data_IF_688027988810
#
_entry.id   IF_688027988810
#
_cell.length_a   1.000
_cell.length_b   1.000
_cell.length_c   1.000
_cell.angle_alpha   90.00
_cell.angle_beta   90.00
_cell.angle_gamma   90.00
#
_symmetry.space_group_name_H-M   'P 1'
#
loop_
_entity.id
_entity.type
_entity.pdbx_description
1 polymer ?
#
# COMPACT_ATOMS: atom_id res chain seq x y z
N UNK A 1 -28.89 -20.58 5.25
CA UNK A 1 -27.37 -20.47 5.00
C UNK A 1 -26.84 -21.00 3.97
N UNK A 2 -26.51 -19.65 2.95
CA UNK A 2 -25.48 -20.26 1.61
C UNK A 2 -23.95 -19.25 2.06
N UNK A 3 -23.18 -20.02 2.18
CA UNK A 3 -21.74 -19.42 2.09
C UNK A 3 -21.35 -19.10 0.78
N UNK A 4 -21.21 -18.01 0.12
CA UNK A 4 -20.87 -17.98 -1.36
C UNK A 4 -19.24 -18.58 -1.71
N UNK A 5 -19.28 -19.32 -2.58
CA UNK A 5 -18.39 -20.20 -2.96
C UNK A 5 -16.75 -19.31 -3.31
N UNK A 6 -17.15 -18.16 -3.67
CA UNK A 6 -15.94 -16.87 -3.67
C UNK A 6 -14.98 -16.61 -3.23
N UNK A 7 -15.75 -16.57 -1.61
CA UNK A 7 -14.97 -15.85 -0.31
C UNK A 7 -14.18 -16.81 0.21
N UNK A 8 -14.81 -17.99 -0.35
CA UNK A 8 -13.59 -19.38 0.58
C UNK A 8 -13.06 -19.90 -0.13
N UNK A 9 -12.55 -19.57 -1.99
CA UNK A 9 -11.81 -20.15 -2.67
C UNK A 9 -10.79 -18.48 -1.88
N UNK A 10 -11.34 -17.64 -2.50
CA UNK A 10 -9.99 -16.46 -1.88
C UNK A 10 -9.54 -16.47 -0.74
N UNK A 11 -10.06 -16.47 0.56
CA UNK A 11 -9.28 -16.81 2.00
C UNK A 11 -8.72 -18.30 1.96
N UNK A 12 -9.27 -19.55 0.99
CA UNK A 12 -8.16 -20.36 1.12
C UNK A 12 -7.05 -20.46 0.00
N UNK A 13 -6.85 -19.77 -0.94
CA UNK A 13 -5.81 -19.26 -1.42
C UNK A 13 -4.74 -18.07 -0.81
N UNK A 14 -4.90 -17.04 -0.13
CA UNK A 14 -4.26 -16.72 0.86
C UNK A 14 -3.81 -17.39 1.85
N UNK A 15 -4.47 -18.15 2.83
CA UNK A 15 -3.96 -18.98 3.68
C UNK A 15 -2.72 -19.61 2.94
N UNK A 16 -2.81 -20.32 1.91
CA UNK A 16 -1.54 -21.22 1.20
C UNK A 16 -0.46 -20.59 0.94
N UNK A 17 -0.41 -19.19 1.15
CA UNK A 17 0.92 -17.98 0.73
C UNK A 17 1.28 -17.25 1.97
N UNK A 18 0.42 -17.77 3.13
CA UNK A 18 1.00 -17.30 4.65
C UNK A 18 2.15 -17.17 5.06
N UNK A 19 2.86 -18.15 4.44
CA UNK A 19 4.05 -18.74 5.28
C UNK A 19 5.07 -18.30 4.36
N UNK A 20 4.73 -17.83 3.21
CA UNK A 20 5.89 -17.31 2.25
C UNK A 20 5.68 -15.65 1.73
N UNK A 21 6.01 -15.07 2.60
CA UNK A 21 5.36 -13.74 3.23
C UNK A 21 6.76 -12.91 1.99
N UNK A 22 6.38 -11.88 1.02
CA UNK A 22 7.09 -11.42 0.56
C UNK A 22 7.03 -9.60 0.88
N UNK A 23 8.66 -8.98 0.37
CA UNK A 23 8.28 -7.83 0.63
C UNK A 23 7.43 -6.53 -0.28
N UNK A 24 6.94 -6.95 -1.08
CA UNK A 24 6.44 -6.46 -2.23
C UNK A 24 5.95 -7.57 -3.56
N UNK A 25 4.13 -7.33 -3.98
CA UNK A 25 3.86 -8.15 -5.08
C UNK A 25 4.70 -8.75 -6.52
N UNK A 26 5.61 -7.48 -7.03
CA UNK A 26 6.53 -7.77 -7.87
C UNK A 26 8.04 -8.57 -7.53
N UNK A 27 8.29 -8.97 -6.11
CA UNK A 27 9.34 -9.19 -5.53
C UNK A 27 9.86 -10.94 -6.56
N UNK A 28 8.63 -11.25 -7.12
CA UNK A 28 9.36 -12.58 -7.75
C UNK A 28 9.24 -12.35 -9.28
N UNK A 29 8.79 -11.31 -9.93
CA UNK A 29 8.37 -10.80 -11.33
C UNK A 29 9.96 -11.86 -12.41
N UNK A 30 10.82 -12.32 -11.77
CA UNK A 30 11.66 -13.16 -12.76
C UNK A 30 11.39 -14.57 -13.24
N UNK A 31 10.59 -14.71 -11.28
CA UNK A 31 9.35 -16.05 -12.38
C UNK A 31 8.85 -15.77 -12.72
N UNK A 32 7.63 -15.25 -13.07
CA UNK A 32 6.62 -15.00 -14.03
C UNK A 32 6.70 -15.02 -15.02
N UNK A 33 6.31 -15.88 -16.19
CA UNK A 33 6.48 -15.73 -17.37
C UNK A 33 5.09 -15.51 -17.98
N UNK A 34 4.29 -14.94 -17.51
CA UNK A 34 3.40 -14.12 -18.31
C UNK A 34 2.09 -14.76 -18.68
N UNK A 35 2.00 -16.17 -17.96
CA UNK A 35 0.74 -17.18 -18.22
C UNK A 35 -0.51 -16.52 -17.95
N UNK A 36 -1.35 -16.63 -18.92
CA UNK A 36 -2.98 -15.70 -18.97
C UNK A 36 -2.94 -16.62 -17.39
N UNK A 37 -3.87 -16.25 -16.61
CA UNK A 37 -4.37 -16.77 -15.41
C UNK A 37 -5.53 -17.23 -14.76
N UNK A 38 -6.17 -16.78 -16.12
CA UNK A 38 -7.88 -16.45 -16.29
C UNK A 38 -8.63 -17.88 -15.82
N UNK A 39 -7.90 -18.79 -16.42
CA UNK A 39 -8.88 -20.41 -16.52
C UNK A 39 -7.29 -21.31 -15.45
N UNK A 40 -6.27 -20.34 -14.51
CA UNK A 40 -5.65 -21.17 -13.94
C UNK A 40 -6.29 -21.63 -12.69
N UNK A 41 -6.06 -22.91 -12.24
CA UNK A 41 -6.34 -23.52 -11.40
C UNK A 41 -5.25 -23.45 -10.02
N UNK A 42 -5.41 -22.80 -8.94
CA UNK A 42 -4.04 -22.50 -7.78
C UNK A 42 -4.81 -23.81 -6.97
N UNK A 43 -5.79 -23.74 -6.82
CA UNK A 43 -5.88 -25.53 -5.76
C UNK A 43 -5.52 -26.25 -6.31
N UNK A 44 -5.86 -26.75 -7.97
CA UNK A 44 -4.80 -28.17 -8.60
C UNK A 44 -3.49 -27.79 -8.93
N UNK A 45 -2.45 -26.51 -8.95
CA UNK A 45 -1.56 -26.52 -9.25
C UNK A 45 -0.16 -27.18 -8.24
N UNK A 46 -0.60 -27.56 -7.04
CA UNK A 46 0.32 -28.25 -5.99
C UNK A 46 1.79 -27.33 -5.48
N UNK A 47 0.66 -26.17 -5.42
CA UNK A 47 2.12 -24.90 -4.66
C UNK A 47 2.25 -25.60 -3.26
N UNK A 48 3.82 -25.95 -3.22
CA UNK A 48 4.30 -26.91 -1.70
C UNK A 48 5.34 -26.42 -1.44
N UNK A 49 6.13 -26.81 -0.28
CA UNK A 49 7.54 -26.49 -0.26
C UNK A 49 8.59 -28.05 -1.06
N UNK A 50 9.36 -27.96 -1.56
CA UNK A 50 10.47 -26.81 -1.42
C UNK A 50 10.02 -25.74 -2.06
N UNK A 51 10.77 -24.32 -1.96
CA UNK A 51 10.28 -23.16 -2.60
C UNK A 51 11.56 -23.06 -3.74
N UNK A 52 11.44 -23.91 -4.64
CA UNK A 52 12.57 -23.77 -5.91
C UNK A 52 11.71 -23.27 -6.95
N UNK A 53 12.29 -22.61 -8.10
CA UNK A 53 12.08 -22.36 -9.21
C UNK A 53 10.54 -22.35 -9.51
N UNK A 54 9.99 -23.33 -9.58
CA UNK A 54 8.51 -23.86 -10.16
C UNK A 54 7.84 -23.16 -9.50
N UNK A 55 8.07 -23.52 -8.02
CA UNK A 55 7.57 -22.92 -6.60
C UNK A 55 7.41 -21.34 -6.72
N UNK A 56 7.97 -21.02 -6.82
CA UNK A 56 8.36 -19.63 -7.15
C UNK A 56 7.66 -18.71 -8.20
N UNK A 57 7.53 -19.77 -9.01
CA UNK A 57 6.09 -18.89 -10.44
C UNK A 57 5.07 -19.43 -10.11
N UNK A 58 4.27 -20.29 -9.70
CA UNK A 58 3.09 -20.28 -8.69
C UNK A 58 2.85 -19.25 -7.63
N UNK A 59 3.77 -19.28 -6.95
CA UNK A 59 3.80 -17.78 -6.31
C UNK A 59 3.60 -16.41 -6.75
N UNK A 60 4.84 -16.34 -7.76
CA UNK A 60 4.58 -14.90 -8.62
C UNK A 60 3.00 -14.93 -9.37
N UNK A 61 2.30 -15.73 -9.89
CA UNK A 61 0.79 -16.25 -10.45
C UNK A 61 0.14 -15.76 -9.62
N UNK A 62 -0.16 -16.14 -8.19
CA UNK A 62 -1.01 -15.89 -7.14
C UNK A 62 -0.68 -13.96 -6.66
N UNK A 63 0.23 -13.61 -6.81
CA UNK A 63 0.71 -12.28 -6.24
C UNK A 63 -0.19 -11.43 -7.78
N UNK A 64 0.23 -11.74 -8.76
CA UNK A 64 -0.42 -11.13 -10.21
C UNK A 64 -1.82 -11.36 -10.00
N UNK A 65 -2.19 -12.27 -9.56
CA UNK A 65 -3.77 -12.14 -9.54
C UNK A 65 -5.08 -11.46 -8.12
N UNK A 66 -3.35 -11.88 -7.52
CA UNK A 66 -3.72 -10.59 -6.29
C UNK A 66 -3.68 -9.53 -6.56
N UNK A 67 -2.88 -8.57 -7.29
CA UNK A 67 -2.83 -7.51 -8.01
C UNK A 67 -4.16 -7.13 -8.97
N UNK A 68 -4.52 -8.10 -9.84
CA UNK A 68 -5.56 -7.51 -10.26
C UNK A 68 -7.08 -7.58 -9.84
N UNK A 69 -6.90 -8.75 -8.81
CA UNK A 69 -8.02 -8.36 -8.35
C UNK A 69 -8.35 -6.83 -7.02
N UNK A 70 -7.31 -6.36 -7.27
CA UNK A 70 -7.02 -5.36 -6.35
C UNK A 70 -7.59 -4.52 -7.30
N UNK A 71 -7.06 -4.10 -8.05
CA UNK A 71 -7.33 -3.22 -9.15
C UNK A 71 -8.72 -3.45 -9.81
N UNK A 72 -9.36 -4.60 -9.10
CA UNK A 72 -11.04 -4.40 -9.52
C UNK A 72 -11.63 -3.77 -8.38
N UNK A 73 -11.17 -3.25 -7.07
CA UNK A 73 -11.89 -2.92 -6.18
C UNK A 73 -12.92 -4.20 -5.30
N UNK A 74 -13.43 -3.57 -4.18
CA UNK A 74 -14.05 -4.66 -3.18
C UNK A 74 -15.37 -4.81 -4.34
N UNK A 75 -15.86 -3.98 -4.60
CA UNK A 75 -17.90 -4.25 -5.68
C UNK A 75 -17.45 -5.69 -6.34
N UNK A 76 -16.19 -6.01 -6.75
CA UNK A 76 -15.82 -7.35 -7.48
C UNK A 76 -16.08 -8.71 -6.86
N UNK A 77 -15.31 -8.22 -5.48
CA UNK A 77 -15.13 -9.50 -4.43
C UNK A 77 -16.14 -10.05 -3.66
N UNK A 78 -17.16 -8.79 -2.96
CA UNK A 78 -18.31 -9.05 -2.16
C UNK A 78 -19.35 -8.92 -3.10
N UNK A 79 -20.38 -9.72 -2.58
CA UNK A 79 -21.54 -9.67 -3.18
C UNK A 79 -22.48 -8.30 -2.52
N UNK A 80 -23.74 -7.73 -3.48
CA UNK A 80 -24.09 -6.70 -2.47
C UNK A 80 -24.38 -6.27 -1.19
N UNK A 81 -24.82 -7.80 -1.34
CA UNK A 81 -25.45 -7.43 0.78
C UNK A 81 -24.24 -7.11 1.86
N UNK A 82 -22.80 -8.19 1.15
CA UNK A 82 -21.77 -7.98 1.96
C UNK A 82 -21.21 -6.64 1.70
N UNK A 83 -21.35 -5.81 1.00
CA UNK A 83 -20.86 -4.61 0.48
C UNK A 83 -21.45 -3.73 1.01
N UNK A 84 -22.95 -4.08 1.21
CA UNK A 84 -23.98 -2.79 2.15
C UNK A 84 -23.47 -2.80 3.34
N UNK A 85 -22.65 -4.37 4.00
CA UNK A 85 -22.72 -4.59 5.46
C UNK A 85 -21.19 -3.84 5.84
N UNK A 86 -20.27 -3.65 4.93
CA UNK A 86 -18.97 -3.47 4.74
C UNK A 86 -18.66 -1.63 4.47
N UNK A 87 -19.27 -1.38 3.77
CA UNK A 87 -19.57 0.14 3.37
C UNK A 87 -20.03 0.55 4.71
N UNK A 88 -21.28 0.33 5.69
CA UNK A 88 -21.78 0.77 7.06
C UNK A 88 -20.82 1.07 8.11
N UNK A 89 -20.17 -0.40 7.71
CA UNK A 89 -18.92 -0.49 9.19
C UNK A 89 -17.88 0.41 8.67
N UNK A 90 -17.31 0.70 7.43
CA UNK A 90 -16.52 1.89 7.07
C UNK A 90 -17.36 3.21 7.80
N UNK A 91 -18.35 3.86 7.08
CA UNK A 91 -18.89 4.69 8.01
C UNK A 91 -19.32 5.06 9.10
N UNK A 92 -18.90 3.91 9.97
CA UNK A 92 -19.50 4.08 11.61
C UNK A 92 -17.87 4.00 11.96
N UNK A 93 -16.87 3.28 11.47
CA UNK A 93 -15.26 3.38 11.79
C UNK A 93 -15.51 4.99 11.60
N UNK A 94 -15.42 4.96 10.48
CA UNK A 94 -14.56 6.80 9.97
C UNK A 94 -15.10 7.83 10.93
N UNK A 95 -16.73 7.84 11.38
CA UNK A 95 -17.38 8.20 12.36
C UNK A 95 -16.68 8.35 13.43
N UNK A 96 -16.35 7.37 13.77
CA UNK A 96 -15.68 7.15 15.36
C UNK A 96 -14.34 7.87 15.49
N UNK A 97 -13.54 7.74 14.18
CA UNK A 97 -11.84 8.61 14.52
C UNK A 97 -12.73 10.05 13.74
N UNK A 98 -13.32 10.86 13.81
CA UNK A 98 -13.56 11.70 13.90
C UNK A 98 -13.17 12.27 12.31
N UNK A 99 -13.67 11.42 10.98
CA UNK A 99 -13.38 11.23 10.01
C UNK A 99 -11.86 11.19 9.25
N UNK A 100 -10.70 10.55 10.76
CA UNK A 100 -9.85 10.30 9.97
C UNK A 100 -9.24 9.70 8.55
N UNK A 101 -10.14 8.66 8.54
CA UNK A 101 -9.96 7.79 7.14
C UNK A 101 -10.24 8.23 6.19
N UNK A 102 -11.36 9.04 6.14
CA UNK A 102 -11.71 10.26 4.72
C UNK A 102 -10.53 11.37 4.72
N UNK A 103 -10.16 11.89 5.94
CA UNK A 103 -9.33 13.04 5.74
C UNK A 103 -7.88 11.89 5.27
N UNK A 104 -7.41 11.42 5.76
CA UNK A 104 -6.18 10.66 5.11
C UNK A 104 -6.32 10.24 3.77
N UNK A 105 -7.38 9.58 3.75
CA UNK A 105 -7.65 8.98 1.62
C UNK A 105 -7.55 10.59 0.86
N UNK A 106 -8.40 11.57 1.08
CA UNK A 106 -8.65 12.88 0.44
C UNK A 106 -7.02 13.66 0.47
N UNK A 107 -5.91 13.29 1.36
CA UNK A 107 -5.02 14.09 1.05
C UNK A 107 -4.26 13.18 0.43
N UNK A 108 -4.13 11.44 0.24
CA UNK A 108 -3.82 10.58 -0.99
C UNK A 108 -4.27 11.08 -2.03
N UNK A 109 -5.28 11.52 -2.22
CA UNK A 109 -5.89 11.34 -3.72
C UNK A 109 -5.66 12.67 -4.21
N UNK A 110 -5.69 14.13 -3.07
CA UNK A 110 -4.60 15.14 -3.68
C UNK A 110 -3.64 15.14 -4.22
N UNK A 111 -2.73 14.63 -3.65
CA UNK A 111 -1.62 14.37 -3.64
C UNK A 111 -0.93 13.53 -4.90
N UNK A 112 -2.04 12.73 -5.90
CA UNK A 112 -2.14 12.06 -7.07
C UNK A 112 -2.56 13.42 -7.98
N UNK A 113 -2.73 14.27 -7.74
CA UNK A 113 -3.53 15.68 -9.00
C UNK A 113 -4.56 14.97 -9.86
N UNK A 114 -5.54 13.96 -8.59
CA UNK A 114 -6.61 13.50 -9.18
C UNK A 114 -7.69 14.90 -9.03
N UNK A 115 -7.61 15.89 -8.14
CA UNK A 115 -9.12 16.46 -7.51
C UNK A 115 -8.52 18.26 -8.46
N UNK A 116 -7.76 18.52 -9.18
CA UNK A 116 -7.79 19.98 -9.74
C UNK A 116 -7.67 19.63 -11.28
N UNK A 117 -8.57 20.64 -11.88
CA UNK A 117 -8.96 20.94 -13.18
C UNK A 117 -7.98 22.13 -13.72
N UNK A 118 -6.62 22.71 -13.13
CA UNK A 118 -6.21 23.41 -13.60
C UNK A 118 -4.55 22.84 -14.00
N UNK A 119 -4.13 23.74 -15.51
CA UNK A 119 -2.81 23.16 -15.73
C UNK A 119 -1.46 24.05 -15.20
N UNK A 120 -0.92 23.50 -13.90
CA UNK A 120 -0.29 23.71 -13.23
C UNK A 120 0.88 22.35 -13.26
N UNK A 121 1.89 22.63 -13.92
CA UNK A 121 3.09 21.78 -14.09
C UNK A 121 2.65 20.14 -13.34
N UNK A 122 2.37 19.09 -13.85
CA UNK A 122 2.22 17.98 -13.14
C UNK A 122 3.23 17.50 -12.64
N UNK A 123 3.57 17.56 -11.27
CA UNK A 123 4.06 16.78 -10.50
C UNK A 123 3.38 15.68 -10.22
N UNK A 124 3.36 14.03 -10.67
CA UNK A 124 2.43 13.26 -10.31
C UNK A 124 3.21 12.38 -8.94
N UNK A 125 2.55 13.15 -8.21
CA UNK A 125 3.26 12.25 -6.69
C UNK A 125 2.67 10.34 -6.83
N UNK A 126 3.87 9.63 -6.22
CA UNK A 126 3.15 8.17 -5.90
C UNK A 126 3.14 8.22 -4.91
N UNK A 127 1.93 7.63 -4.42
CA UNK A 127 1.98 6.78 -2.82
C UNK A 127 2.16 5.66 -2.73
N UNK A 128 3.15 5.42 -1.59
CA UNK A 128 3.72 4.33 -1.38
C UNK A 128 3.30 3.77 0.17
N UNK A 129 3.01 2.61 0.80
CA UNK A 129 2.52 2.15 2.05
C UNK A 129 4.00 1.19 2.14
N UNK A 130 4.21 1.30 3.44
CA UNK A 130 5.44 0.19 4.25
C UNK A 130 4.45 0.18 5.53
N UNK A 131 4.70 -0.87 5.89
CA UNK A 131 4.38 -1.90 7.50
C UNK A 131 4.67 -2.73 7.84
N UNK A 132 4.57 -3.00 8.76
CA UNK A 132 5.42 -4.18 9.21
C UNK A 132 4.77 -5.68 9.47
N UNK A 133 3.28 -5.51 9.34
CA UNK A 133 2.33 -6.53 8.85
C UNK A 133 2.77 -7.19 7.31
N UNK A 134 2.58 -8.80 7.64
CA UNK A 134 2.43 -9.38 6.17
C UNK A 134 1.76 -8.82 4.61
N UNK A 135 2.04 -8.77 3.68
CA UNK A 135 2.00 -8.56 2.46
C UNK A 135 0.57 -8.47 1.93
N UNK A 136 0.26 -10.24 1.73
CA UNK A 136 -0.97 -10.18 1.32
C UNK A 136 -2.21 -9.76 2.33
N UNK A 137 -2.53 -10.18 3.89
CA UNK A 137 -3.46 -9.44 4.08
C UNK A 137 -3.37 -7.69 4.14
N UNK A 138 -1.94 -7.34 3.73
CA UNK A 138 -2.23 -5.96 3.91
C UNK A 138 -2.33 -5.25 2.69
N UNK A 139 -2.26 -6.06 1.78
CA UNK A 139 -3.05 -5.29 0.56
C UNK A 139 -4.54 -5.98 0.61
N UNK A 140 -4.84 -6.84 1.37
CA UNK A 140 -6.64 -6.81 1.93
C UNK A 140 -7.18 -5.83 2.60
N UNK A 141 -6.17 -4.89 3.60
CA UNK A 141 -6.72 -4.06 4.22
C UNK A 141 -6.78 -2.53 3.33
N UNK A 142 -5.45 -2.55 2.49
CA UNK A 142 -5.96 -1.75 1.64
C UNK A 142 -6.89 -1.47 1.29
N UNK A 143 -7.74 -2.73 0.17
CA UNK A 143 -8.64 -2.58 -0.25
C UNK A 143 -10.15 -2.16 0.92
N UNK A 144 -9.82 -2.89 1.94
CA UNK A 144 -11.27 -2.83 2.90
C UNK A 144 -11.46 -1.17 3.54
N UNK A 145 -9.81 -0.84 3.61
CA UNK A 145 -10.14 0.46 3.87
C UNK A 145 -10.20 1.88 2.48
N UNK A 146 -10.24 1.22 1.82
CA UNK A 146 -10.91 1.91 0.06
C UNK A 146 -9.31 2.65 -0.32
N UNK A 147 -8.18 1.86 0.39
CA UNK A 147 -6.43 2.72 -0.78
C UNK A 147 -6.13 2.36 -2.12
N UNK A 148 -7.47 1.36 -2.75
CA UNK A 148 -7.20 1.19 -4.31
C UNK A 148 -7.12 1.81 -5.00
N UNK A 149 -8.08 2.93 -4.89
CA UNK A 149 -7.80 4.08 -6.29
C UNK A 149 -6.36 5.45 -5.74
N UNK A 150 -5.65 5.14 -4.19
CA UNK A 150 -4.85 6.11 -4.35
C UNK A 150 -3.60 5.17 -4.24
N UNK A 151 -3.78 3.78 -4.04
CA UNK A 151 -1.91 3.26 -3.76
C UNK A 151 -2.33 1.84 -4.63
N UNK A 152 -1.64 2.32 -5.54
CA UNK A 152 -1.21 1.15 -6.57
C UNK A 152 -0.76 -0.34 -5.56
N UNK A 153 -1.20 -1.50 -5.61
CA UNK A 153 -0.58 -2.86 -5.14
C UNK A 153 0.48 -3.15 -5.29
N UNK A 154 1.33 -2.75 -6.07
CA UNK A 154 2.94 -2.75 -6.29
C UNK A 154 3.65 -1.68 -5.27
N UNK A 155 3.11 -0.76 -5.05
CA UNK A 155 3.15 -0.01 -4.23
C UNK A 155 3.10 0.41 -2.76
N UNK A 156 2.84 -1.51 -2.53
CA UNK A 156 2.40 -1.66 -0.49
C UNK A 156 3.52 -2.65 -0.81
N UNK A 157 4.48 -2.22 0.58
CA UNK A 157 5.63 -2.90 0.97
C UNK A 157 5.25 -3.68 2.55
N UNK A 158 5.76 -4.86 2.72
CA UNK A 158 6.12 -5.44 3.84
C UNK A 158 7.04 -5.50 4.39
N UNK A 159 7.28 -5.07 5.67
CA UNK A 159 8.98 -4.55 6.79
C UNK A 159 8.59 -5.96 7.56
N UNK A 160 8.05 -6.50 7.75
CA UNK A 160 8.07 -7.62 8.63
C UNK A 160 9.40 -8.30 8.57
N UNK A 161 9.96 -8.87 7.45
CA UNK A 161 11.21 -10.02 7.20
C UNK A 161 12.24 -8.59 7.32
N UNK A 162 12.58 -7.46 6.68
CA UNK A 162 13.64 -6.79 6.31
C UNK A 162 13.40 -5.41 6.93
N UNK A 163 12.27 -4.55 7.77
CA UNK A 163 12.44 -3.61 8.31
C UNK A 163 11.78 -2.37 7.39
N UNK A 164 11.95 -1.37 7.84
CA UNK A 164 11.10 0.34 6.94
C UNK A 164 11.96 0.48 6.13
N UNK A 165 13.74 0.37 6.67
CA UNK A 165 15.02 0.80 6.26
C UNK A 165 15.39 0.15 4.80
N UNK A 166 14.92 -0.92 4.89
CA UNK A 166 15.28 -1.72 3.71
C UNK A 166 13.67 -1.65 2.82
N UNK A 167 12.56 -1.31 2.98
CA UNK A 167 11.59 -1.11 2.06
C UNK A 167 12.35 0.25 1.90
N UNK A 168 12.82 1.16 2.52
CA UNK A 168 12.89 2.72 1.96
C UNK A 168 13.90 2.46 0.74
N UNK A 169 14.89 1.62 0.85
CA UNK A 169 15.56 1.35 -0.33
C UNK A 169 15.17 1.20 -1.46
N UNK A 170 14.53 0.23 -1.77
CA UNK A 170 13.65 -0.36 -2.65
C UNK A 170 12.58 0.39 -3.51
N UNK A 171 12.21 1.47 -2.67
CA UNK A 171 11.25 2.41 -2.99
C UNK A 171 12.35 3.51 -3.91
N UNK A 172 13.47 3.89 -3.57
CA UNK A 172 14.49 4.34 -3.99
C UNK A 172 15.20 4.03 -5.10
N UNK A 173 15.19 2.92 -5.46
CA UNK A 173 15.37 2.45 -6.44
C UNK A 173 14.99 2.42 -7.43
N UNK A 174 13.47 2.11 -6.84
CA UNK A 174 12.45 1.73 -8.04
C UNK A 174 11.89 3.10 -8.85
N UNK A 175 11.87 3.97 -7.57
CA UNK A 175 11.34 5.21 -8.23
C UNK A 175 12.74 6.86 -7.71
N UNK A 176 13.20 6.12 -7.98
CA UNK A 176 14.41 7.28 -7.57
C UNK A 176 14.57 7.79 -8.98
N UNK A 177 15.45 8.91 -8.78
CA UNK A 177 15.85 9.83 -10.56
C UNK A 177 16.14 11.40 -9.73
N UNK A 178 16.70 11.97 -10.67
CA UNK A 178 17.18 13.18 -10.24
C UNK A 178 16.37 14.12 -9.99
N UNK A 179 15.39 14.45 -10.05
CA UNK A 179 14.30 15.23 -10.01
C UNK A 179 13.04 14.51 -8.70
N UNK A 180 13.20 13.57 -8.23
CA UNK A 180 12.72 12.31 -7.02
C UNK A 180 12.62 13.06 -5.45
N UNK A 181 11.83 14.00 -5.09
CA UNK A 181 11.85 14.13 -3.70
C UNK A 181 11.16 13.22 -3.09
N UNK A 182 11.74 12.77 -1.83
CA UNK A 182 10.99 11.62 -1.08
C UNK A 182 10.55 11.90 0.44
N UNK A 183 9.22 11.64 1.10
CA UNK A 183 8.72 12.57 1.87
C UNK A 183 8.35 11.05 3.48
N UNK A 184 8.48 10.75 4.24
CA UNK A 184 8.36 9.35 5.32
C UNK A 184 7.04 10.13 6.17
N UNK A 185 6.10 9.54 5.80
CA UNK A 185 5.09 10.08 7.02
C UNK A 185 4.21 8.92 7.58
N UNK A 186 4.53 8.54 8.98
CA UNK A 186 3.69 7.98 9.93
C UNK A 186 3.97 8.24 11.57
N UNK A 187 3.15 7.27 12.48
CA UNK A 187 4.22 7.96 13.89
C UNK A 187 4.47 7.02 14.75
N UNK A 188 5.58 6.17 14.07
CA UNK A 188 6.34 5.27 14.99
C UNK A 188 7.62 6.06 15.14
N UNK A 189 8.89 5.20 15.51
CA UNK A 189 10.24 5.43 16.11
C UNK A 189 10.63 4.78 14.44
N UNK A 190 10.31 3.54 13.99
CA UNK A 190 11.11 3.07 13.08
C UNK A 190 10.98 3.86 12.04
N UNK A 191 10.09 4.30 11.28
CA UNK A 191 10.22 4.60 10.12
C UNK A 191 10.44 6.04 10.14
N UNK A 192 10.92 7.07 11.50
CA UNK A 192 11.82 7.95 11.84
C UNK A 192 13.04 7.83 11.57
N UNK A 193 13.51 6.97 12.08
CA UNK A 193 15.12 6.38 12.16
C UNK A 193 15.26 6.53 10.64
N UNK A 194 14.20 5.45 9.95
CA UNK A 194 15.02 4.83 8.54
C UNK A 194 14.80 5.80 7.79
N UNK A 195 13.80 7.19 8.01
CA UNK A 195 13.61 8.53 6.97
C UNK A 195 15.09 9.61 7.18
N UNK A 196 15.63 9.06 8.62
CA UNK A 196 17.30 10.47 9.15
C UNK A 196 17.81 9.27 7.80
N UNK A 197 18.12 8.20 8.34
CA UNK A 197 19.15 7.19 7.33
C UNK A 197 19.64 7.60 6.04
N UNK A 198 18.24 7.83 5.43
CA UNK A 198 18.15 7.73 4.15
C UNK A 198 17.79 9.70 3.68
N UNK A 199 18.09 10.14 4.94
CA UNK A 199 18.10 11.90 4.59
C UNK A 199 16.18 11.58 4.05
N UNK A 200 15.79 11.92 4.29
CA UNK A 200 14.08 11.89 3.75
C UNK A 200 13.25 12.59 5.13
N UNK A 201 12.74 13.93 4.59
CA UNK A 201 12.01 14.37 5.31
C UNK A 201 10.72 13.62 5.75
N UNK A 202 10.12 13.74 7.71
CA UNK A 202 9.83 12.82 8.23
C UNK A 202 8.50 13.67 8.87
N UNK A 203 7.49 13.48 8.67
CA UNK A 203 6.36 13.99 8.84
C UNK A 203 5.55 12.98 10.49
N UNK A 204 5.51 13.39 11.33
CA UNK A 204 5.12 12.81 12.28
C UNK A 204 3.30 12.59 12.24
N UNK A 205 3.17 11.47 12.23
CA UNK A 205 1.62 11.63 12.91
C UNK A 205 1.31 11.43 14.11
N UNK A 206 0.47 12.04 14.64
CA UNK A 206 0.13 11.98 15.77
C UNK A 206 -1.05 11.54 16.20
N UNK A 207 -2.12 10.80 17.54
CA UNK A 207 -2.35 10.37 17.62
C UNK A 207 -3.78 10.59 18.54
N UNK A 208 -2.91 11.51 19.43
CA UNK A 208 -3.86 12.34 20.24
C UNK A 208 -4.41 13.64 19.53
N UNK A 209 -5.92 13.38 20.30
CA UNK A 209 -7.10 14.01 19.85
C UNK A 209 -6.53 15.36 19.37
N UNK A 210 -5.78 16.05 20.24
CA UNK A 210 -5.29 17.65 20.37
C UNK A 210 -3.99 18.07 19.44
N UNK A 211 -3.66 17.28 18.74
CA UNK A 211 -2.13 17.47 18.10
C UNK A 211 -2.60 17.76 17.20
N UNK A 212 -1.36 18.51 16.76
CA UNK A 212 -1.62 19.63 15.31
C UNK A 212 -1.58 18.86 13.92
N UNK A 213 -0.49 17.77 14.14
CA UNK A 213 0.05 17.19 12.93
C UNK A 213 -1.00 15.43 12.92
N UNK A 214 -2.38 15.45 12.76
CA UNK A 214 -3.59 14.42 12.88
C UNK A 214 -4.37 14.65 11.57
N UNK A 215 -5.02 13.43 11.22
CA UNK A 215 -6.06 13.43 10.54
C UNK A 215 -7.61 13.55 11.24
N UNK A 216 -8.31 14.90 10.86
CA UNK A 216 -8.02 15.48 10.43
C UNK A 216 -7.20 16.95 10.54
N UNK A 217 -6.53 17.59 9.57
CA UNK A 217 -6.05 18.46 9.94
C UNK A 217 -4.42 18.87 9.37
N UNK A 218 -3.79 17.62 8.67
CA UNK A 218 -2.83 17.68 8.04
C UNK A 218 -3.12 17.57 6.32
N UNK A 219 -2.36 18.52 5.90
CA UNK A 219 -2.57 19.15 4.42
C UNK A 219 -1.06 18.72 3.77
N UNK A 220 -1.31 18.83 2.72
CA UNK A 220 -0.15 18.71 1.80
C UNK A 220 0.17 20.12 1.31
N UNK A 221 -0.19 20.99 2.05
CA UNK A 221 1.10 22.18 1.82
C UNK A 221 1.75 22.26 3.00
N UNK A 222 1.58 21.52 4.13
CA UNK A 222 2.20 21.14 5.51
C UNK A 222 3.09 20.13 5.01
N UNK A 223 2.88 19.55 4.25
CA UNK A 223 3.82 18.68 3.53
C UNK A 223 5.22 18.90 2.95
N UNK A 224 4.67 19.46 2.11
CA UNK A 224 5.23 20.43 1.05
C UNK A 224 6.31 21.28 1.40
N UNK A 225 5.81 21.93 2.82
CA UNK A 225 6.53 23.06 3.50
C UNK A 225 7.81 22.33 4.09
N UNK A 226 7.34 21.87 5.11
CA UNK A 226 8.51 20.28 5.57
C UNK A 226 9.78 19.96 4.34
N UNK A 227 8.95 19.11 3.70
CA UNK A 227 9.91 19.03 2.48
C UNK A 227 10.90 19.99 1.90
N UNK A 228 10.32 21.06 1.90
CA UNK A 228 10.86 22.09 1.20
C UNK A 228 11.88 22.64 1.94
N UNK A 229 12.16 22.39 3.79
CA UNK A 229 12.62 23.15 4.42
C UNK A 229 13.89 21.62 4.66
N UNK A 230 13.68 20.58 4.66
CA UNK A 230 15.15 19.74 4.75
C UNK A 230 15.54 19.49 2.88
N UNK A 231 15.34 19.86 2.19
CA UNK A 231 15.75 19.73 0.46
C UNK A 231 16.17 20.93 0.13
N UNK A 232 16.06 22.04 0.80
CA UNK A 232 16.83 23.61 0.69
C UNK A 232 17.81 23.78 1.15
N UNK A 233 18.17 22.92 2.62
CA UNK A 233 18.97 22.60 3.63
C UNK A 233 20.21 21.77 2.99
N UNK A 234 19.70 20.73 2.38
CA UNK A 234 21.17 19.94 1.70
C UNK A 234 21.80 20.18 0.52
N UNK A 235 21.03 21.34 -0.17
CA UNK A 235 21.66 21.86 -1.17
C UNK A 235 22.50 22.87 -1.40
N UNK A 236 22.96 23.49 0.02
CA UNK A 236 23.77 24.71 0.69
C UNK A 236 25.03 24.20 0.87
N UNK A 237 25.30 22.83 1.40
CA UNK A 237 25.87 22.55 1.82
C UNK A 237 27.18 21.28 0.60
N UNK A 238 27.03 21.61 -0.23
CA UNK A 238 27.56 20.83 -1.31
C UNK A 238 28.44 22.05 -1.96
#
# INVERSE_FOLDING_TARGET
MGRLPGILKASRTMKKIENYNQPYLSSLHEYDDGKDLTKYDFEADCFSSPFDDVNKRKLAYRHRAIGDKYAKGLQKILDHRMFKVWSDLYSSTDKYTDGWLSSAHKLLEEALCKSTAEPAIKSSSINCIVTSGSLVPSIAKCLLYRLDDVVSSDNVYSSWESGKLQCFKWIKERHGGPNVRFCAVGDGPEERSAASIMKWPFVKIEIRPDAPHRFPGLSLSTIHGIMDAVYQSSGKDG
#
